data_IF_235881111188
#
_entry.id   IF_235881111188
#
_cell.length_a   1.000
_cell.length_b   1.000
_cell.length_c   1.000
_cell.angle_alpha   90.00
_cell.angle_beta   90.00
_cell.angle_gamma   90.00
#
_symmetry.space_group_name_H-M   'P 1'
#
loop_
_entity.id
_entity.type
_entity.pdbx_description
1 polymer ?
#
# COMPACT_ATOMS: atom_id res chain seq x y z
N UNK A 1 9.06 -4.06 -13.72
CA UNK A 1 7.87 -4.07 -12.09
C UNK A 1 7.04 -4.80 -13.00
N UNK A 2 6.36 -6.36 -11.77
CA UNK A 2 5.19 -7.01 -12.41
C UNK A 2 4.46 -6.20 -11.30
N UNK A 3 2.89 -6.25 -11.10
CA UNK A 3 2.01 -6.54 -10.41
C UNK A 3 1.52 -7.76 -10.31
N UNK A 4 1.37 -7.98 -8.49
CA UNK A 4 0.67 -9.25 -8.21
C UNK A 4 -0.63 -8.89 -7.62
N UNK A 5 -1.85 -9.60 -7.77
CA UNK A 5 -2.98 -9.96 -7.39
C UNK A 5 -2.49 -10.18 -5.62
N UNK A 6 -2.91 -9.38 -4.59
CA UNK A 6 -3.63 -10.62 -2.87
C UNK A 6 -4.84 -10.56 -3.35
N UNK A 7 -5.60 -10.23 -4.26
CA UNK A 7 -6.96 -10.17 -4.26
C UNK A 7 -7.64 -9.07 -4.24
N UNK A 8 -8.92 -8.54 -3.47
CA UNK A 8 -9.68 -7.59 -3.16
C UNK A 8 -10.58 -7.80 -1.83
N UNK A 9 -10.72 -6.73 -1.24
CA UNK A 9 -11.32 -6.65 -0.38
C UNK A 9 -12.94 -5.75 -0.31
N UNK A 10 -13.87 -5.83 0.47
CA UNK A 10 -15.41 -5.42 -0.28
C UNK A 10 -15.23 -4.60 1.03
N UNK A 11 -15.66 -2.85 0.96
CA UNK A 11 -15.89 -1.93 1.45
C UNK A 11 -17.33 -1.57 1.74
N UNK A 12 -17.58 -1.39 3.37
CA UNK A 12 -18.15 -0.85 3.57
C UNK A 12 -18.91 0.83 3.82
N UNK A 13 -19.94 1.36 3.57
CA UNK A 13 -20.10 3.07 3.37
C UNK A 13 -19.55 3.58 4.37
N UNK A 14 -19.30 3.17 5.31
CA UNK A 14 -18.63 3.45 6.81
C UNK A 14 -17.40 3.95 6.78
N UNK A 15 -16.91 3.83 5.72
CA UNK A 15 -15.53 4.21 5.72
C UNK A 15 -15.14 5.53 5.15
N UNK A 16 -16.31 5.88 4.73
CA UNK A 16 -16.43 7.52 4.38
C UNK A 16 -17.34 8.14 5.92
N UNK A 17 -16.31 9.31 5.64
CA UNK A 17 -16.85 10.14 6.64
C UNK A 17 -17.68 11.36 6.73
N UNK A 18 -18.06 11.66 5.13
CA UNK A 18 -18.52 12.69 4.70
C UNK A 18 -19.77 12.58 3.94
N UNK A 19 -19.79 11.34 3.28
CA UNK A 19 -21.17 10.58 2.28
C UNK A 19 -22.37 9.69 2.73
N UNK A 20 -22.99 10.47 2.61
CA UNK A 20 -24.12 8.87 2.56
C UNK A 20 -24.19 8.29 1.49
N UNK A 21 -24.52 6.95 1.96
CA UNK A 21 -24.60 5.43 0.90
C UNK A 21 -24.71 6.00 -0.67
N UNK A 22 -26.01 6.63 -1.03
CA UNK A 22 -26.19 6.81 -2.16
C UNK A 22 -25.34 8.01 -3.19
N UNK A 23 -24.71 9.16 -2.13
CA UNK A 23 -23.50 9.61 -2.76
C UNK A 23 -22.38 8.90 -3.34
N UNK A 24 -21.56 7.97 -3.05
CA UNK A 24 -21.23 6.93 -3.09
C UNK A 24 -21.12 6.13 -3.64
N UNK A 25 -22.86 5.84 -4.11
CA UNK A 25 -23.54 5.06 -5.76
C UNK A 25 -23.31 5.52 -6.46
N UNK A 26 -23.85 6.95 -6.46
CA UNK A 26 -23.76 7.85 -7.56
C UNK A 26 -21.86 7.89 -8.20
N UNK A 27 -20.79 8.43 -7.64
CA UNK A 27 -20.16 8.49 -7.72
C UNK A 27 -18.92 7.20 -8.23
N UNK A 28 -19.30 6.43 -7.67
CA UNK A 28 -19.13 4.86 -8.16
C UNK A 28 -19.51 4.39 -9.46
N UNK A 29 -20.71 4.30 -9.76
CA UNK A 29 -21.71 4.28 -10.87
C UNK A 29 -20.87 5.24 -12.12
N UNK A 30 -20.21 6.52 -12.13
CA UNK A 30 -19.73 6.86 -13.13
C UNK A 30 -18.29 6.49 -13.67
N UNK A 31 -17.66 5.43 -13.20
CA UNK A 31 -17.15 4.69 -13.54
C UNK A 31 -17.03 3.41 -13.94
N UNK A 32 -18.07 2.66 -13.95
CA UNK A 32 -19.04 1.27 -13.71
C UNK A 32 -18.57 0.64 -12.75
N UNK A 33 -18.08 1.09 -11.48
CA UNK A 33 -17.85 0.70 -10.52
C UNK A 33 -18.88 -0.07 -9.30
N UNK A 34 -18.25 -0.95 -9.12
CA UNK A 34 -19.55 -1.63 -7.59
C UNK A 34 -19.66 -1.26 -6.53
N UNK A 35 -20.72 -0.86 -5.90
CA UNK A 35 -21.14 -0.16 -4.77
C UNK A 35 -21.65 -0.83 -3.85
N UNK A 36 -21.67 -1.23 -2.58
CA UNK A 36 -20.90 -0.35 -1.86
C UNK A 36 -18.88 -0.86 -2.42
N UNK A 37 -17.90 -0.32 -2.59
CA UNK A 37 -16.42 -0.36 -3.38
C UNK A 37 -16.00 -1.46 -2.98
N UNK A 38 -15.23 -2.12 -3.92
CA UNK A 38 -14.99 -3.45 -4.04
C UNK A 38 -13.36 -2.89 -4.55
N UNK A 39 -12.35 -2.76 -3.29
CA UNK A 39 -11.10 -2.67 -3.38
C UNK A 39 -9.82 -3.72 -3.50
N UNK A 40 -8.69 -3.77 -4.47
CA UNK A 40 -8.01 -4.18 -5.28
C UNK A 40 -6.96 -4.43 -3.85
N UNK A 41 -6.26 -5.58 -3.66
CA UNK A 41 -4.58 -5.59 -2.78
C UNK A 41 -3.78 -6.10 -4.11
N UNK A 42 -3.07 -4.80 -4.02
CA UNK A 42 -2.03 -5.47 -5.19
C UNK A 42 -0.25 -5.28 -4.22
N UNK A 43 0.39 -6.12 -4.80
CA UNK A 43 1.97 -6.14 -4.79
C UNK A 43 2.75 -5.94 -6.02
N UNK A 44 3.44 -5.50 -5.72
CA UNK A 44 4.76 -5.53 -6.46
C UNK A 44 6.37 -5.80 -6.73
N UNK A 45 6.06 -6.46 -7.73
CA UNK A 45 7.57 -7.38 -7.73
C UNK A 45 8.83 -6.57 -8.42
N UNK A 46 9.68 -6.32 -8.09
CA UNK A 46 10.95 -5.59 -8.78
C UNK A 46 12.06 -6.81 -8.97
N UNK A 47 12.40 -6.65 -10.43
CA UNK A 47 13.73 -7.30 -10.17
C UNK A 47 14.77 -6.82 -11.20
N UNK A 48 15.78 -6.41 -10.80
CA UNK A 48 17.45 -5.34 -10.91
C UNK A 48 17.90 -5.47 -10.19
N UNK A 49 19.12 -4.46 -10.69
CA UNK A 49 20.51 -4.33 -9.48
C UNK A 49 20.69 -4.22 -8.12
N UNK A 50 18.98 -4.06 -8.12
CA UNK A 50 18.90 -3.93 -6.33
C UNK A 50 18.33 -5.29 -5.58
N UNK A 51 18.49 -6.72 -6.66
CA UNK A 51 17.94 -8.00 -6.49
C UNK A 51 16.60 -8.16 -6.81
N UNK A 52 15.84 -8.84 -6.28
CA UNK A 52 14.39 -9.14 -6.17
C UNK A 52 13.63 -8.54 -4.97
N UNK A 53 13.30 -7.24 -5.47
CA UNK A 53 12.06 -6.75 -4.51
C UNK A 53 10.73 -6.55 -4.68
N UNK A 54 10.13 -6.27 -3.01
CA UNK A 54 8.48 -6.88 -3.32
C UNK A 54 7.95 -5.95 -2.36
N UNK A 55 7.62 -5.21 -2.84
CA UNK A 55 6.90 -3.59 -2.09
C UNK A 55 4.91 -4.72 -2.07
N UNK A 56 5.02 -3.90 -0.41
CA UNK A 56 3.95 -5.08 0.35
C UNK A 56 4.27 -6.61 0.33
N UNK A 57 3.28 -7.17 1.15
CA UNK A 57 3.24 -8.52 0.87
C UNK A 57 1.74 -9.15 1.25
N UNK A 58 0.46 -8.41 0.89
CA UNK A 58 -0.47 -8.44 1.24
C UNK A 58 -1.27 -9.34 2.59
N UNK A 59 -2.32 -9.76 2.30
CA UNK A 59 -3.39 -9.57 3.52
C UNK A 59 -2.75 -11.12 4.05
N UNK A 60 -2.33 -12.06 3.87
CA UNK A 60 -2.17 -13.45 4.55
C UNK A 60 -3.21 -13.76 4.48
N UNK A 61 -3.60 -14.44 5.99
CA UNK A 61 -5.29 -14.86 5.76
C UNK A 61 -5.63 -14.04 6.74
N UNK A 62 -5.87 -12.81 7.06
CA UNK A 62 -6.36 -12.17 7.53
C UNK A 62 -8.02 -11.87 6.97
N UNK A 63 -8.17 -11.36 5.68
CA UNK A 63 -9.30 -10.74 4.84
C UNK A 63 -10.21 -11.83 4.17
N UNK A 64 -9.98 -13.47 4.81
CA UNK A 64 -10.51 -13.84 4.10
C UNK A 64 -10.91 -14.56 2.92
N UNK A 65 -11.43 -15.18 2.24
CA UNK A 65 -10.88 -15.76 0.70
C UNK A 65 -11.23 -15.41 -0.28
N UNK A 66 -11.88 -14.02 -0.56
CA UNK A 66 -11.35 -12.91 -1.41
C UNK A 66 -9.69 -12.45 -1.67
N UNK A 67 -8.95 -12.42 -0.83
CA UNK A 67 -7.74 -12.10 -0.27
C UNK A 67 -6.56 -13.46 0.27
N UNK A 68 -5.33 -12.72 0.01
CA UNK A 68 -4.24 -13.72 0.53
C UNK A 68 -3.99 -14.76 -0.59
N UNK A 69 -3.68 -14.05 -1.92
CA UNK A 69 -3.32 -14.36 -2.90
C UNK A 69 -2.23 -14.44 -3.70
N UNK A 70 -1.37 -13.43 -3.04
CA UNK A 70 -0.06 -12.94 -3.35
C UNK A 70 0.66 -14.40 -3.26
N UNK A 71 0.98 -15.41 -2.99
CA UNK A 71 1.96 -16.37 -2.44
C UNK A 71 1.63 -17.67 -4.33
N UNK A 72 0.29 -17.52 -4.43
CA UNK A 72 0.00 -18.26 -5.76
C UNK A 72 0.34 -17.54 -7.23
N UNK A 73 0.37 -16.05 -6.77
CA UNK A 73 0.78 -15.30 -8.19
C UNK A 73 2.42 -14.66 -8.07
N UNK A 74 2.89 -15.07 -6.73
CA UNK A 74 4.47 -14.67 -7.02
C UNK A 74 5.07 -15.84 -7.21
N UNK A 75 4.48 -17.14 -7.00
CA UNK A 75 5.13 -18.35 -7.84
C UNK A 75 4.60 -18.88 -9.28
N UNK A 76 3.74 -18.01 -9.57
CA UNK A 76 3.53 -18.04 -11.40
C UNK A 76 3.94 -16.85 -11.96
N UNK A 77 4.78 -16.17 -11.13
CA UNK A 77 5.62 -15.34 -11.64
C UNK A 77 7.05 -15.99 -11.78
N UNK A 78 7.57 -16.80 -11.11
CA UNK A 78 8.36 -17.58 -11.43
C UNK A 78 9.29 -17.12 -10.08
N UNK A 79 8.50 -16.75 -9.20
CA UNK A 79 9.73 -16.41 -7.70
C UNK A 79 9.00 -16.80 -6.51
N UNK A 80 9.98 -18.02 -6.05
CA UNK A 80 9.79 -18.52 -4.52
C UNK A 80 9.90 -17.34 -3.43
N UNK A 81 9.12 -17.67 -2.48
CA UNK A 81 9.56 -16.62 -0.95
C UNK A 81 10.92 -16.77 -0.71
N UNK A 82 11.61 -17.40 -0.25
CA UNK A 82 13.06 -17.11 0.15
C UNK A 82 14.27 -16.94 -1.24
N UNK A 83 13.60 -16.63 -2.84
CA UNK A 83 14.17 -15.96 -3.22
C UNK A 83 13.89 -14.36 -3.51
N UNK A 84 13.36 -13.98 -2.56
CA UNK A 84 12.98 -12.45 -2.20
C UNK A 84 14.34 -11.75 -1.16
N UNK A 85 14.81 -10.78 -1.65
CA UNK A 85 15.94 -10.28 -0.92
C UNK A 85 15.66 -9.03 -0.09
N UNK A 86 14.28 -8.38 -0.90
CA UNK A 86 14.08 -7.18 0.34
C UNK A 86 12.61 -7.02 0.05
N UNK A 87 11.72 -6.21 1.47
CA UNK A 87 10.60 -6.19 1.38
C UNK A 87 10.04 -4.47 2.13
N UNK A 88 9.64 -3.96 0.70
CA UNK A 88 9.62 -2.52 1.07
C UNK A 88 7.91 -2.39 1.84
N UNK A 89 7.99 -2.30 2.88
CA UNK A 89 6.80 -2.01 3.70
C UNK A 89 5.81 -0.11 3.53
N UNK A 90 4.50 -0.06 2.46
CA UNK A 90 4.77 1.20 2.51
C UNK A 90 4.16 1.76 4.03
N UNK A 91 3.09 0.53 4.61
CA UNK A 91 2.89 1.16 6.13
C UNK A 91 3.05 -0.85 6.76
N UNK A 92 2.26 -0.87 7.76
CA UNK A 92 2.32 -2.12 8.56
C UNK A 92 0.73 -1.90 8.66
N UNK A 93 -0.15 -1.99 8.15
CA UNK A 93 -1.76 -2.26 8.10
C UNK A 93 -1.70 -3.70 7.28
N UNK A 94 -2.77 -4.42 7.75
CA UNK A 94 -2.87 -6.06 7.50
C UNK A 94 -2.73 -6.58 6.36
N UNK A 95 -3.34 -5.68 5.14
CA UNK A 95 -3.21 -5.98 3.72
C UNK A 95 -2.36 -5.65 3.34
N UNK A 96 -1.37 -5.03 3.90
CA UNK A 96 0.24 -4.77 3.60
C UNK A 96 0.97 -5.90 4.09
N UNK A 97 0.96 -6.26 5.04
CA UNK A 97 2.44 -6.81 6.10
C UNK A 97 1.88 -8.01 6.17
N UNK A 98 0.51 -8.62 6.21
CA UNK A 98 0.14 -9.86 6.72
C UNK A 98 0.47 -11.34 6.14
N UNK A 99 1.02 -10.75 5.08
CA UNK A 99 1.85 -11.88 4.52
C UNK A 99 3.63 -12.09 4.43
N UNK A 100 3.87 -11.55 5.83
CA UNK A 100 5.12 -11.80 6.26
C UNK A 100 5.48 -13.11 7.10
N UNK A 101 4.62 -13.56 7.61
CA UNK A 101 4.71 -14.46 8.25
C UNK A 101 3.37 -16.30 8.35
N UNK A 102 4.02 -16.76 8.42
CA UNK A 102 3.36 -17.66 9.02
C UNK A 102 1.99 -18.05 9.78
N UNK A 103 1.11 -17.59 9.45
CA UNK A 103 -0.04 -17.70 10.98
C UNK A 103 -0.40 -18.44 11.81
N UNK A 104 0.19 -19.88 11.38
CA UNK A 104 0.16 -20.56 12.59
C UNK A 104 1.52 -20.89 13.07
N UNK A 105 2.70 -21.07 12.38
CA UNK A 105 3.68 -21.30 13.33
C UNK A 105 4.44 -20.08 13.63
N UNK A 106 4.43 -18.73 13.23
CA UNK A 106 4.91 -17.01 13.34
C UNK A 106 6.04 -17.24 12.80
N UNK A 107 6.73 -18.16 11.93
CA UNK A 107 7.72 -18.24 10.94
C UNK A 107 7.89 -16.97 9.99
N UNK A 108 8.48 -16.66 9.58
CA UNK A 108 8.72 -15.70 8.40
C UNK A 108 8.96 -16.56 7.05
N UNK A 109 8.19 -16.13 6.60
CA UNK A 109 7.51 -17.02 4.87
C UNK A 109 8.60 -16.57 4.17
N UNK A 110 9.64 -15.13 4.36
CA UNK A 110 10.38 -14.81 3.79
C UNK A 110 11.55 -14.67 4.11
N UNK A 111 12.08 -15.57 4.30
CA UNK A 111 13.43 -16.29 5.12
C UNK A 111 14.78 -15.60 4.68
N UNK A 112 14.88 -15.27 3.90
CA UNK A 112 16.11 -14.63 3.22
C UNK A 112 15.77 -12.76 3.01
N UNK A 113 14.85 -12.51 3.23
CA UNK A 113 14.27 -11.12 2.60
C UNK A 113 14.77 -10.06 4.37
N UNK A 114 14.76 -8.90 3.77
CA UNK A 114 15.66 -7.52 4.47
C UNK A 114 13.76 -6.96 4.47
N UNK A 115 13.38 -6.63 5.49
CA UNK A 115 12.46 -5.89 5.65
C UNK A 115 12.76 -4.43 5.65
N UNK A 116 12.82 -3.44 4.80
CA UNK A 116 12.91 -2.12 5.15
C UNK A 116 11.32 -1.29 5.30
N UNK A 117 11.00 -0.39 6.34
CA UNK A 117 10.33 0.27 6.86
C UNK A 117 10.46 1.34 6.82
N UNK A 118 9.46 2.71 6.89
CA UNK A 118 9.89 3.77 7.84
C UNK A 118 9.77 3.80 8.98
N UNK A 119 11.03 4.50 9.90
CA UNK A 119 11.22 4.40 11.14
C UNK A 119 9.90 4.49 12.02
N UNK A 120 8.73 5.81 11.30
CA UNK A 120 7.95 6.27 12.28
C UNK A 120 6.85 5.02 12.43
N UNK A 121 6.79 4.52 11.30
CA UNK A 121 6.05 3.33 11.29
C UNK A 121 6.07 2.38 12.30
N UNK A 122 7.30 2.17 12.03
CA UNK A 122 7.16 0.82 13.44
C UNK A 122 7.71 1.35 14.88
N UNK A 123 8.34 2.58 14.92
CA UNK A 123 8.28 3.29 16.22
C UNK A 123 6.57 3.47 16.64
N UNK A 124 5.55 3.74 15.81
CA UNK A 124 4.09 4.01 16.41
C UNK A 124 3.63 3.12 16.67
N UNK A 125 4.01 1.28 15.80
CA UNK A 125 3.31 0.22 16.36
C UNK A 125 3.62 -0.29 17.40
N UNK A 126 4.90 -0.29 17.88
CA UNK A 126 5.56 -0.19 18.73
C UNK A 126 5.99 -0.41 20.17
N UNK A 127 5.03 1.23 19.88
CA UNK A 127 4.35 2.06 21.18
C UNK A 127 3.25 1.61 22.15
N UNK A 128 3.88 1.42 23.57
CA UNK A 128 2.59 0.23 24.23
C UNK A 128 1.77 1.73 24.33
N UNK A 129 2.20 3.01 24.69
CA UNK A 129 1.40 4.22 25.05
C UNK A 129 -0.16 4.24 24.07
N UNK A 130 0.74 4.46 22.65
CA UNK A 130 0.13 4.39 21.85
C UNK A 130 -1.45 3.16 21.51
N UNK A 131 -0.84 2.18 21.71
CA UNK A 131 -1.70 0.91 21.75
C UNK A 131 -2.53 0.78 22.85
N UNK A 132 -2.40 1.01 24.44
CA UNK A 132 -2.82 1.28 25.41
C UNK A 132 -4.19 2.41 24.85
N UNK A 133 -3.76 3.18 24.53
CA UNK A 133 -4.29 4.69 24.15
C UNK A 133 -5.75 4.03 23.09
N UNK A 134 -4.95 3.03 21.94
CA UNK A 134 -6.37 2.65 21.19
C UNK A 134 -7.52 1.59 21.69
N UNK A 135 -8.83 1.43 20.81
CA UNK A 135 -9.62 0.83 21.35
C UNK A 135 -8.99 -0.53 20.93
N UNK A 136 -10.11 -1.66 21.15
CA UNK A 136 -9.92 -2.97 21.58
C UNK A 136 -9.07 -3.37 20.21
N UNK A 137 -10.60 -2.93 19.19
CA UNK A 137 -10.40 -3.50 17.64
C UNK A 137 -9.31 -3.26 17.53
N UNK A 138 -8.60 -1.99 16.98
CA UNK A 138 -7.27 -1.52 16.84
C UNK A 138 -5.90 -2.32 17.48
N UNK A 139 -6.17 -2.47 19.31
CA UNK A 139 -4.77 -3.05 19.63
C UNK A 139 -4.94 -4.84 18.91
N UNK A 140 -5.76 -5.00 18.64
CA UNK A 140 -5.67 -6.43 18.30
C UNK A 140 -5.43 -6.72 16.74
N UNK A 141 -6.25 -6.07 16.30
CA UNK A 141 -5.99 -6.18 14.70
C UNK A 141 -5.22 -5.21 13.91
N UNK A 142 -4.95 -3.94 14.72
CA UNK A 142 -3.45 -2.99 14.06
C UNK A 142 -2.18 -3.29 14.90
N UNK A 143 -1.98 -2.92 16.04
CA UNK A 143 -0.95 -2.99 16.48
C UNK A 143 -0.44 -4.31 17.19
N UNK A 144 -1.43 -5.73 17.29
CA UNK A 144 -1.19 -6.93 17.53
C UNK A 144 -0.57 -7.33 15.94
N UNK A 145 -1.38 -7.88 15.19
CA UNK A 145 -0.63 -7.96 13.55
C UNK A 145 0.51 -7.63 13.32
N UNK A 146 0.69 -6.20 13.30
CA UNK A 146 1.83 -5.79 13.23
C UNK A 146 3.22 -6.05 13.66
N UNK A 147 2.86 -6.41 15.03
CA UNK A 147 3.60 -6.83 15.67
C UNK A 147 3.89 -8.23 15.13
N UNK A 148 3.27 -9.00 15.33
CA UNK A 148 2.93 -10.42 14.77
C UNK A 148 4.09 -10.82 13.63
N UNK A 149 3.86 -9.86 12.76
CA UNK A 149 4.46 -9.75 11.24
C UNK A 149 6.14 -9.47 11.34
N UNK A 150 5.96 -8.07 12.09
CA UNK A 150 7.14 -7.67 12.45
C UNK A 150 8.12 -7.99 13.14
N UNK A 151 7.79 -8.77 14.52
CA UNK A 151 8.29 -9.39 14.98
C UNK A 151 9.72 -10.52 14.40
N UNK A 152 9.66 -11.13 14.05
CA UNK A 152 10.41 -12.15 13.89
C UNK A 152 12.00 -11.71 12.63
N UNK A 153 11.22 -10.35 11.91
CA UNK A 153 12.16 -9.68 11.44
C UNK A 153 13.09 -8.78 12.18
N UNK A 154 12.87 -8.79 13.47
CA UNK A 154 13.89 -7.83 14.26
C UNK A 154 15.27 -8.51 14.50
N UNK A 155 15.41 -9.17 14.28
CA UNK A 155 16.55 -10.21 14.87
C UNK A 155 17.94 -9.87 13.64
N UNK A 156 17.68 -8.53 12.75
CA UNK A 156 18.90 -8.31 12.17
C UNK A 156 18.49 -8.29 10.63
N UNK A 157 17.13 -8.75 10.40
CA UNK A 157 16.16 -8.75 8.73
C UNK A 157 15.32 -7.52 9.21
N UNK A 158 15.14 -6.65 9.70
CA UNK A 158 14.38 -5.10 10.02
C UNK A 158 15.51 -4.28 9.86
N UNK A 159 15.59 -3.26 8.51
CA UNK A 159 15.76 -1.78 8.54
C UNK A 159 15.26 -0.94 8.16
N UNK A 160 15.61 0.30 9.33
CA UNK A 160 14.53 1.24 9.66
C UNK A 160 15.41 2.29 8.72
N UNK A 161 14.13 2.52 7.97
CA UNK A 161 14.86 4.10 6.97
C UNK A 161 14.18 5.54 7.12
N UNK A 162 14.44 6.80 6.72
CA UNK A 162 14.42 7.76 7.02
C UNK A 162 13.65 8.23 5.72
N UNK A 163 12.95 9.54 6.02
CA UNK A 163 12.14 10.37 4.57
C UNK A 163 13.15 10.94 3.87
N UNK A 164 13.34 10.72 2.23
CA UNK A 164 14.37 10.82 1.52
C UNK A 164 15.59 10.22 0.98
N UNK A 165 15.31 8.99 2.27
CA UNK A 165 16.76 8.15 2.32
C UNK A 165 16.73 7.18 0.79
N UNK A 166 17.62 7.11 0.01
CA UNK A 166 17.81 6.03 -1.15
C UNK A 166 17.59 4.77 -0.36
N UNK A 167 16.86 3.96 -0.36
CA UNK A 167 17.00 2.60 0.91
C UNK A 167 18.24 1.87 -0.03
N UNK A 168 17.71 1.24 -1.52
CA UNK A 168 18.13 0.40 -2.57
C UNK A 168 18.04 1.38 -3.83
N UNK A 169 19.73 1.16 -4.74
CA UNK A 169 19.68 1.78 -5.89
C UNK A 169 19.11 2.47 -6.66
N UNK A 170 18.22 3.39 -6.87
CA UNK A 170 17.08 3.99 -7.51
C UNK A 170 15.38 3.59 -7.02
N UNK A 171 16.00 3.17 -5.42
CA UNK A 171 14.55 3.58 -4.97
C UNK A 171 14.36 4.23 -3.27
N UNK A 172 13.76 4.82 -3.25
CA UNK A 172 13.71 6.41 -2.79
C UNK A 172 12.50 6.10 -1.20
N UNK A 173 12.38 6.32 -0.01
CA UNK A 173 11.64 6.43 0.83
C UNK A 173 11.15 7.62 0.47
N UNK A 174 9.70 8.23 0.48
CA UNK A 174 8.96 9.34 0.50
C UNK A 174 8.00 9.10 1.91
N UNK A 175 7.97 9.97 2.86
CA UNK A 175 6.87 9.85 3.67
C UNK A 175 5.49 10.48 2.78
N UNK A 176 4.81 9.97 3.53
CA UNK A 176 3.07 10.64 3.09
C UNK A 176 1.72 9.90 4.62
N UNK A 177 3.09 10.43 5.41
CA UNK A 177 1.76 10.28 7.10
C UNK A 177 0.34 10.97 6.69
N UNK A 178 -0.42 10.61 7.73
CA UNK A 178 -1.88 10.68 8.20
C UNK A 178 -2.48 9.45 8.10
N UNK A 179 -2.10 8.77 6.80
CA UNK A 179 -3.31 7.32 6.58
C UNK A 179 -2.37 6.38 7.98
N UNK A 180 -1.06 6.64 7.78
CA UNK A 180 -0.44 5.98 8.94
C UNK A 180 0.34 6.86 9.79
N UNK A 181 0.82 6.91 10.96
CA UNK A 181 1.84 8.20 11.46
C UNK A 181 3.29 8.04 10.48
N UNK A 182 3.81 6.92 9.78
CA UNK A 182 4.78 6.20 9.14
C UNK A 182 4.44 6.08 7.48
N UNK A 183 3.12 6.16 7.26
CA UNK A 183 2.98 5.70 5.79
C UNK A 183 3.88 6.67 4.94
N UNK A 184 4.29 5.39 4.22
CA UNK A 184 5.95 6.27 2.84
C UNK A 184 5.55 5.69 1.88
N UNK A 185 5.76 6.45 0.68
CA UNK A 185 5.77 5.74 -0.58
C UNK A 185 7.07 5.76 -1.47
N UNK A 186 7.30 4.83 -2.53
CA UNK A 186 8.23 4.25 -3.27
C UNK A 186 8.37 4.88 -4.50
N UNK A 187 9.26 6.11 -4.19
CA UNK A 187 9.68 7.08 -5.46
C UNK A 187 10.95 5.80 -6.23
N UNK A 188 10.67 5.26 -7.37
CA UNK A 188 11.62 4.36 -8.55
C UNK A 188 12.08 5.29 -9.70
N UNK A 189 13.20 5.42 -9.57
CA UNK A 189 14.24 5.76 -10.52
C UNK A 189 14.53 5.31 -11.20
N UNK A 190 14.57 4.88 -12.89
CA UNK A 190 14.95 3.78 -13.58
C UNK A 190 15.70 4.64 -14.83
N UNK A 191 16.80 4.38 -15.82
CA UNK A 191 16.77 5.48 -16.77
C UNK A 191 16.57 6.39 -17.03
N UNK A 192 16.40 7.87 -15.81
CA UNK A 192 15.58 8.85 -16.06
C UNK A 192 14.25 8.81 -16.23
N UNK A 193 13.54 7.83 -15.84
CA UNK A 193 12.11 7.86 -15.85
C UNK A 193 11.73 7.73 -14.26
N UNK A 194 10.68 8.00 -13.73
CA UNK A 194 10.13 8.21 -12.43
C UNK A 194 8.75 7.47 -12.35
N UNK A 195 8.59 6.51 -11.37
CA UNK A 195 7.30 5.46 -10.83
C UNK A 195 7.06 5.93 -9.35
N UNK A 196 6.04 6.12 -8.80
CA UNK A 196 6.05 5.83 -7.49
C UNK A 196 4.80 4.75 -7.47
N UNK A 197 5.43 4.06 -6.28
CA UNK A 197 4.55 3.44 -5.75
C UNK A 197 3.80 4.04 -4.27
N UNK A 198 2.79 4.61 -4.01
CA UNK A 198 1.97 5.30 -3.46
C UNK A 198 1.02 4.66 -2.14
N UNK A 199 1.16 3.27 -1.82
CA UNK A 199 0.58 2.68 -1.05
C UNK A 199 -0.80 2.97 -0.55
N UNK A 200 -1.31 3.91 0.27
CA UNK A 200 -3.10 3.76 0.90
C UNK A 200 -2.70 5.46 0.26
N UNK A 201 -2.39 5.98 -0.37
CA UNK A 201 -2.50 7.15 -0.56
C UNK A 201 -4.20 7.85 -1.15
N UNK A 202 -4.45 6.67 -2.00
CA UNK A 202 -5.97 6.19 -1.80
C UNK A 202 -6.28 5.06 -2.38
N UNK A 203 -7.42 4.54 -1.37
CA UNK A 203 -8.04 3.14 -1.54
C UNK A 203 -9.39 3.26 -2.02
N UNK A 204 -9.68 4.46 -2.56
CA UNK A 204 -10.80 4.68 -3.62
C UNK A 204 -10.77 5.31 -4.60
N UNK A 205 -10.08 5.04 -5.52
CA UNK A 205 -9.27 6.19 -6.44
C UNK A 205 -10.04 6.81 -7.11
N UNK A 206 -11.26 6.35 -7.46
CA UNK A 206 -12.43 7.19 -7.74
C UNK A 206 -13.27 8.43 -7.23
N UNK A 207 -12.86 8.30 -5.91
CA UNK A 207 -13.41 9.46 -5.32
C UNK A 207 -12.15 10.00 -4.64
N UNK A 208 -11.40 9.62 -4.37
CA UNK A 208 -10.36 10.12 -3.30
C UNK A 208 -9.42 10.73 -4.54
N UNK A 209 -9.11 10.24 -5.44
CA UNK A 209 -8.26 11.11 -6.40
C UNK A 209 -9.01 12.50 -7.21
N UNK A 210 -10.18 12.51 -7.33
CA UNK A 210 -11.27 13.00 -7.74
C UNK A 210 -11.16 14.08 -7.05
N UNK A 211 -11.50 13.73 -5.68
CA UNK A 211 -11.55 14.79 -4.44
C UNK A 211 -10.90 14.29 -3.26
N UNK A 212 -9.65 15.25 -3.41
CA UNK A 212 -8.22 14.60 -2.70
C UNK A 212 -8.36 14.94 -1.03
N UNK A 213 -9.13 15.70 -1.07
CA UNK A 213 -10.12 16.23 0.50
C UNK A 213 -10.61 15.03 1.42
N UNK A 214 -11.33 13.83 0.74
CA UNK A 214 -11.91 12.78 0.94
C UNK A 214 -11.13 12.16 2.29
N UNK A 215 -11.16 11.86 3.17
CA UNK A 215 -10.64 11.19 4.44
C UNK A 215 -11.42 9.85 4.22
N UNK A 216 -10.94 8.75 4.67
CA UNK A 216 -11.39 7.43 5.40
C UNK A 216 -11.11 7.08 6.73
N UNK A 217 -12.29 6.41 7.75
CA UNK A 217 -12.69 6.67 9.01
C UNK A 217 -11.48 5.69 9.72
N UNK A 218 -10.46 5.12 8.96
CA UNK A 218 -9.37 4.68 9.81
C UNK A 218 -8.30 5.24 9.64
N UNK A 219 -8.57 6.53 8.84
CA UNK A 219 -7.26 7.20 8.75
C UNK A 219 -6.60 7.78 10.08
N UNK A 220 -5.60 7.57 10.17
CA UNK A 220 -4.96 8.13 12.18
C UNK A 220 -5.06 9.62 11.95
N UNK A 221 -4.35 10.25 10.98
CA UNK A 221 -4.90 11.80 11.18
C UNK A 221 -5.38 12.33 9.35
N UNK A 222 -6.83 12.19 10.00
CA UNK A 222 -7.48 12.67 8.17
C UNK A 222 -7.17 13.52 7.96
N UNK A 223 -7.34 14.98 8.50
CA UNK A 223 -6.83 15.97 7.67
C UNK A 223 -4.95 16.22 7.23
N UNK A 224 -4.14 15.41 7.75
CA UNK A 224 -3.10 15.03 7.55
C UNK A 224 -2.96 14.09 6.36
N UNK A 225 -3.49 13.33 6.22
CA UNK A 225 -3.69 12.41 4.95
C UNK A 225 -4.13 13.06 3.93
N UNK A 226 -5.51 13.82 4.10
CA UNK A 226 -5.98 15.07 2.91
C UNK A 226 -5.05 16.06 2.95
N UNK A 227 -4.19 16.36 3.33
CA UNK A 227 -3.44 17.57 2.68
C UNK A 227 -2.37 17.11 1.86
N UNK A 228 -1.42 15.77 2.35
CA UNK A 228 -0.32 14.85 1.81
C UNK A 228 -0.66 14.57 0.80
N UNK A 229 -1.93 13.45 0.48
CA UNK A 229 -2.85 13.38 -0.68
C UNK A 229 -2.80 14.59 -1.83
N UNK A 230 -3.40 15.34 -1.83
CA UNK A 230 -3.68 16.62 -2.45
C UNK A 230 -1.72 16.90 -2.89
N UNK A 231 -0.97 17.40 -2.08
CA UNK A 231 -0.16 17.79 -2.56
C UNK A 231 1.05 16.37 -3.37
N UNK A 232 0.94 15.39 -2.77
CA UNK A 232 1.36 14.47 -3.44
C UNK A 232 0.90 13.99 -4.98
N UNK A 233 -0.80 14.21 -5.05
CA UNK A 233 -0.94 14.14 -6.45
C UNK A 233 -0.50 14.93 -7.47
N UNK A 234 -0.76 16.20 -6.88
CA UNK A 234 -0.57 17.68 -7.55
C UNK A 234 1.18 17.30 -8.22
N UNK A 235 2.28 17.05 -7.08
CA UNK A 235 3.48 16.88 -7.58
C UNK A 235 3.91 15.84 -9.04
N UNK A 236 3.10 13.89 -8.52
CA UNK A 236 2.75 13.06 -9.57
C UNK A 236 2.41 13.66 -11.04
N UNK A 237 1.52 14.61 -11.15
CA UNK A 237 1.00 15.22 -12.10
C UNK A 237 1.93 16.12 -12.66
N UNK A 238 2.43 16.85 -12.21
CA UNK A 238 3.13 18.01 -12.65
C UNK A 238 4.26 17.49 -13.25
N UNK A 239 5.54 16.45 -12.41
CA UNK A 239 6.43 15.44 -12.83
C UNK A 239 6.10 14.55 -14.05
N UNK A 240 4.74 14.04 -14.42
CA UNK A 240 4.24 13.27 -15.42
C UNK A 240 4.70 11.61 -15.32
N UNK A 241 4.72 11.53 -13.73
CA UNK A 241 5.07 10.60 -13.05
C UNK A 241 4.07 9.13 -13.49
N UNK A 242 4.52 7.52 -13.57
CA UNK A 242 3.72 6.90 -13.99
C UNK A 242 3.67 6.11 -12.36
N UNK A 243 2.02 5.86 -11.95
CA UNK A 243 1.94 5.47 -10.26
C UNK A 243 1.79 4.28 -10.34
N UNK A 244 2.10 3.40 -9.47
CA UNK A 244 1.44 2.16 -9.36
C UNK A 244 1.01 2.33 -7.65
N UNK A 245 -0.31 1.72 -7.34
CA UNK A 245 -1.28 1.66 -6.41
C UNK A 245 -1.75 0.58 -5.78
N UNK A 246 -1.61 0.41 -4.42
CA UNK A 246 -2.10 -1.29 -3.91
C UNK A 246 -4.17 -1.21 -4.07
N UNK A 247 -4.34 -0.07 -4.27
CA UNK A 247 -5.88 -0.36 -4.39
C UNK A 247 -6.48 0.30 -5.42
N UNK A 248 -5.61 0.66 -6.23
CA UNK A 248 -5.86 0.79 -7.73
C UNK A 248 -6.28 -0.66 -7.95
N UNK A 249 -7.38 -0.39 -9.33
CA UNK A 249 -8.19 -2.11 -10.09
C UNK A 249 -6.86 -2.96 -10.48
N UNK A 250 -6.71 -3.88 -10.33
CA UNK A 250 -5.26 -4.84 -11.04
C UNK A 250 -5.18 -4.40 -12.44
N UNK A 251 -4.24 -3.93 -13.36
CA UNK A 251 -2.83 -4.25 -12.52
C UNK A 251 -2.47 -3.12 -11.87
N UNK A 252 -3.32 -2.07 -11.38
CA UNK A 252 -2.82 -1.06 -10.42
C UNK A 252 -1.96 -0.26 -11.21
N UNK A 253 -1.86 0.27 -12.27
CA UNK A 253 -0.51 1.01 -13.15
C UNK A 253 -1.34 2.42 -13.62
N UNK A 254 -1.27 3.52 -13.68
CA UNK A 254 -2.09 4.48 -14.12
C UNK A 254 -1.21 5.93 -14.18
N UNK A 255 -1.75 6.50 -14.97
CA UNK A 255 -1.16 8.15 -15.19
C UNK A 255 -2.35 9.27 -14.72
N UNK A 256 -1.60 10.33 -14.01
CA UNK A 256 -3.18 11.23 -13.33
C UNK A 256 -3.69 12.38 -14.74
N UNK A 257 -4.43 12.43 -14.59
CA UNK A 257 -5.26 13.02 -15.64
C UNK A 257 -5.84 13.74 -15.47
N UNK A 258 -6.17 15.20 -15.53
CA UNK A 258 -6.78 16.52 -14.64
C UNK A 258 -8.38 16.03 -15.02
N UNK A 259 -9.16 16.46 -14.15
CA UNK A 259 -10.47 15.96 -14.36
C UNK A 259 -11.06 17.15 -12.54
N UNK A 260 -11.69 17.85 -13.20
CA UNK A 260 -12.36 19.15 -12.52
C UNK A 260 -11.39 20.15 -11.49
N UNK A 261 -11.59 19.71 -10.33
CA UNK A 261 -10.40 20.39 -9.17
C UNK A 261 -9.29 19.42 -9.02
N UNK A 262 -10.00 17.65 -9.10
CA UNK A 262 -8.85 17.03 -8.91
C UNK A 262 -8.54 16.20 -10.26
N UNK A 263 -8.17 15.00 -10.13
CA UNK A 263 -7.38 14.01 -11.09
C UNK A 263 -8.55 12.62 -11.14
N UNK A 264 -8.24 11.95 -12.20
CA UNK A 264 -8.52 10.93 -12.18
C UNK A 264 -7.34 9.74 -12.68
N UNK A 265 -7.55 8.58 -12.24
CA UNK A 265 -6.13 7.58 -12.60
C UNK A 265 -6.83 7.07 -14.18
N UNK A 266 -5.83 7.56 -15.19
CA UNK A 266 -5.76 6.71 -16.51
C UNK A 266 -4.91 5.29 -16.53
N UNK A 267 -5.75 4.25 -16.65
CA UNK A 267 -4.96 2.95 -16.47
C UNK A 267 -4.17 2.96 -17.51
N UNK A 268 -3.01 2.50 -17.30
CA UNK A 268 -1.18 2.26 -18.26
C UNK A 268 -1.63 0.91 -19.11
N UNK A 269 -1.40 1.36 -20.41
CA UNK A 269 -2.11 0.00 -21.42
C UNK A 269 -0.97 -0.91 -21.34
N UNK A 270 -1.91 -1.89 -21.44
CA UNK A 270 -0.84 -3.83 -21.26
C UNK A 270 -0.60 -3.58 -22.37
N UNK A 271 0.96 -3.86 -22.39
CA UNK A 271 1.89 -3.70 -23.53
C UNK A 271 2.48 -5.68 -23.73
N UNK A 272 2.03 -5.90 -24.68
CA UNK A 272 2.87 -7.67 -25.06
C UNK A 272 4.14 -8.07 -24.88
N UNK A 273 5.01 -6.76 -25.18
CA UNK A 273 6.17 -6.63 -25.54
C UNK A 273 6.50 -6.78 -23.90
N UNK A 274 7.47 -8.26 -23.52
CA UNK A 274 8.11 -8.09 -22.30
C UNK A 274 9.74 -8.29 -22.59
#
# INVERSE_FOLDING_TARGET
MTALSDGYVEMGYNIFREFEPHEVDEMMARDHRVSPPRISVNCFLLRGPAGTVLIDCGSGEKFGPTAGKLFENLEAAGVRPEEVDHILLTHCHPDHSCGLTNPVTGERLFANATVIANRKEIEHWYSDAEMQAADERKRLRYFGWAREQVDPYRDGRLRLAEDGEEVLPGITLVECAGHTPGHSTWLLNSEGKQMIVWGDLAHVPEIQVARPEVSMSFDHDPDMAARNRTNLLARIFKQDMLVAGMHIHFPGFGWLVREGTGYRVAIEQWNFEI
#
